data_IF_063205155242
#
_entry.id   IF_063205155242
#
_cell.length_a   1.000
_cell.length_b   1.000
_cell.length_c   1.000
_cell.angle_alpha   90.00
_cell.angle_beta   90.00
_cell.angle_gamma   90.00
#
_symmetry.space_group_name_H-M   'P 1'
#
loop_
_entity.id
_entity.type
_entity.pdbx_description
1 polymer ?
#
# COMPACT_ATOMS: atom_id res chain seq x y z
N UNK A 1 26.17 19.29 32.31
CA UNK A 1 26.03 19.30 30.80
C UNK A 1 25.65 18.52 30.41
N UNK A 2 26.16 17.10 30.77
CA UNK A 2 25.59 16.08 29.84
C UNK A 2 24.30 15.26 30.75
N UNK A 3 24.15 15.60 31.36
CA UNK A 3 22.62 15.59 32.16
C UNK A 3 21.76 16.48 31.39
N UNK A 4 22.16 17.45 31.57
CA UNK A 4 20.72 18.36 30.58
C UNK A 4 20.33 17.98 29.17
N UNK A 5 21.61 17.53 28.69
CA UNK A 5 21.42 16.92 27.32
C UNK A 5 20.76 15.76 26.94
N UNK A 6 21.33 14.88 27.79
CA UNK A 6 20.33 13.76 28.00
C UNK A 6 18.77 14.02 28.31
N UNK A 7 17.85 14.87 28.96
CA UNK A 7 16.73 15.28 29.59
C UNK A 7 16.57 16.15 28.24
N UNK A 8 17.00 16.83 27.91
CA UNK A 8 16.92 17.53 26.35
C UNK A 8 16.40 16.99 25.19
N UNK A 9 17.32 15.82 25.11
CA UNK A 9 16.66 14.75 23.85
C UNK A 9 15.79 13.85 24.47
N UNK A 10 15.57 13.38 25.87
CA UNK A 10 14.27 12.93 26.14
C UNK A 10 13.09 14.16 26.23
N UNK A 11 13.18 15.58 26.19
CA UNK A 11 11.97 16.02 25.98
C UNK A 11 11.83 15.85 24.41
N UNK A 12 12.68 16.19 23.25
CA UNK A 12 12.71 16.33 21.98
C UNK A 12 12.07 14.44 21.32
N UNK A 13 12.46 13.25 22.39
CA UNK A 13 11.64 12.18 22.46
C UNK A 13 10.40 12.28 22.71
N UNK A 14 9.34 13.66 23.62
CA UNK A 14 8.52 13.36 24.07
C UNK A 14 7.39 13.67 22.75
N UNK A 15 7.21 13.72 21.71
CA UNK A 15 6.69 13.85 20.94
C UNK A 15 6.61 12.89 19.77
N UNK A 16 6.80 11.70 19.87
CA UNK A 16 6.75 10.91 19.11
C UNK A 16 5.14 10.67 18.99
N UNK A 17 4.24 11.28 18.20
CA UNK A 17 3.40 10.69 17.46
C UNK A 17 3.09 9.55 17.53
N UNK A 18 1.68 9.15 18.20
CA UNK A 18 1.22 7.45 18.50
C UNK A 18 1.20 6.83 17.54
N UNK A 19 1.84 6.41 16.41
CA UNK A 19 2.24 5.71 14.75
C UNK A 19 1.61 4.39 15.18
N UNK A 20 0.69 4.38 14.16
CA UNK A 20 0.15 3.05 13.96
C UNK A 20 1.06 1.75 13.45
N UNK A 21 0.85 0.38 13.68
CA UNK A 21 1.67 -0.13 13.22
C UNK A 21 1.36 -0.88 12.02
N UNK A 22 0.21 -0.15 11.07
CA UNK A 22 -0.37 -0.69 9.79
C UNK A 22 0.92 -0.19 8.82
N UNK A 23 0.72 -0.82 8.24
CA UNK A 23 2.18 -0.91 7.04
C UNK A 23 2.02 -1.48 5.44
N UNK A 24 2.51 -0.57 4.26
CA UNK A 24 2.12 -0.59 3.22
C UNK A 24 1.70 -2.03 2.15
N UNK A 25 0.51 -1.95 2.18
CA UNK A 25 0.35 -3.67 1.58
C UNK A 25 0.46 -3.82 -0.11
N UNK A 26 1.64 -2.82 -0.35
CA UNK A 26 2.18 -3.27 -1.94
C UNK A 26 3.72 -2.08 -1.64
N UNK A 27 4.61 -2.61 -1.75
CA UNK A 27 5.72 -2.21 -2.47
C UNK A 27 5.75 -0.71 -3.46
N UNK A 28 6.16 0.37 -3.01
CA UNK A 28 6.14 1.68 -4.41
C UNK A 28 7.18 1.97 -4.37
N UNK A 29 7.62 2.44 -5.35
CA UNK A 29 8.55 3.53 -5.82
C UNK A 29 8.50 4.60 -5.05
N UNK A 30 9.48 5.15 -4.61
CA UNK A 30 9.07 6.24 -3.96
C UNK A 30 8.93 6.31 -2.25
N UNK A 31 8.20 5.53 -1.96
CA UNK A 31 8.04 4.96 -0.68
C UNK A 31 8.44 6.17 0.90
N UNK A 32 8.02 6.48 1.36
CA UNK A 32 8.64 7.42 2.62
C UNK A 32 8.69 6.57 3.63
N UNK A 33 8.83 5.35 4.09
CA UNK A 33 9.16 4.33 4.90
C UNK A 33 10.39 4.36 5.73
N UNK A 34 11.46 5.08 4.96
CA UNK A 34 12.67 5.06 5.30
C UNK A 34 13.02 6.59 6.24
N UNK A 35 11.71 7.48 6.08
CA UNK A 35 11.56 8.92 6.20
C UNK A 35 10.55 8.93 7.43
N UNK A 36 10.14 8.06 7.59
CA UNK A 36 8.43 7.93 8.90
C UNK A 36 9.11 8.80 10.18
N UNK A 37 10.22 8.63 10.63
CA UNK A 37 10.28 8.86 12.01
C UNK A 37 10.82 10.58 11.64
N UNK A 38 11.69 11.18 10.80
CA UNK A 38 12.09 12.35 10.04
C UNK A 38 10.64 13.26 9.83
N UNK A 39 9.67 12.79 9.00
CA UNK A 39 8.25 13.27 9.14
C UNK A 39 7.59 13.42 10.11
N UNK A 40 7.19 12.42 10.99
CA UNK A 40 6.38 12.49 11.89
C UNK A 40 6.76 13.52 13.15
N UNK A 41 8.69 13.80 13.41
CA UNK A 41 9.14 14.97 13.76
C UNK A 41 8.69 16.48 13.54
N UNK A 42 8.56 16.41 12.15
CA UNK A 42 8.11 17.47 11.20
C UNK A 42 6.76 17.75 11.34
N UNK A 43 6.19 17.15 11.87
CA UNK A 43 4.71 17.23 11.90
C UNK A 43 3.87 17.97 12.56
N UNK A 44 3.34 19.34 12.65
CA UNK A 44 2.20 19.69 13.39
C UNK A 44 1.65 18.94 14.22
N UNK A 45 1.53 19.63 15.70
CA UNK A 45 0.85 18.61 16.71
C UNK A 45 -0.68 18.85 16.54
N UNK A 46 -0.88 19.81 16.12
CA UNK A 46 -2.54 19.54 15.57
C UNK A 46 -2.77 20.23 13.72
N UNK A 47 -3.38 19.36 13.16
CA UNK A 47 -3.73 20.23 12.04
C UNK A 47 -5.35 19.60 11.64
N UNK A 48 -5.96 20.71 11.06
CA UNK A 48 -7.47 20.33 10.75
C UNK A 48 -7.65 18.83 9.89
N UNK A 49 -7.29 18.81 9.02
CA UNK A 49 -6.95 17.54 8.29
C UNK A 49 -6.00 17.57 7.48
N UNK A 50 -5.75 16.24 7.02
CA UNK A 50 -4.79 15.48 6.18
C UNK A 50 -4.96 15.51 4.66
N UNK A 51 -3.93 15.70 3.59
CA UNK A 51 -3.74 15.61 2.59
C UNK A 51 -2.48 14.56 1.75
N UNK A 52 -2.81 13.49 0.87
CA UNK A 52 -2.07 13.14 0.31
C UNK A 52 -2.16 13.04 -0.88
N UNK A 53 -1.67 14.23 -1.73
CA UNK A 53 -2.03 14.31 -3.35
C UNK A 53 -0.95 13.38 -4.34
N UNK A 54 -0.48 12.62 -3.50
CA UNK A 54 0.50 11.43 -4.24
C UNK A 54 0.45 10.18 -3.06
N UNK A 55 -0.31 9.34 -2.70
CA UNK A 55 -0.49 8.42 -2.21
C UNK A 55 0.47 7.15 -1.88
N UNK A 56 0.74 6.86 -3.14
CA UNK A 56 1.38 5.36 -2.99
C UNK A 56 1.07 4.48 -2.74
N UNK A 57 2.26 3.81 -2.37
CA UNK A 57 1.90 2.83 -0.90
C UNK A 57 1.65 3.23 0.22
N UNK A 58 1.16 4.36 0.71
CA UNK A 58 0.76 5.14 1.74
C UNK A 58 1.56 5.03 2.82
N UNK A 59 2.67 5.22 2.91
CA UNK A 59 3.63 4.47 4.41
C UNK A 59 2.80 5.63 5.25
N UNK A 60 2.97 6.88 4.67
CA UNK A 60 3.41 8.30 5.90
C UNK A 60 1.55 8.26 6.42
N UNK A 61 0.30 8.23 5.44
CA UNK A 61 -0.84 8.04 6.10
C UNK A 61 -1.16 6.40 6.83
N UNK A 62 -0.33 5.74 6.54
CA UNK A 62 -0.86 4.25 7.40
C UNK A 62 -0.23 4.43 8.51
N UNK A 63 1.13 4.93 8.39
CA UNK A 63 1.58 5.37 10.45
C UNK A 63 0.82 5.76 11.04
N UNK A 64 0.27 7.37 10.54
CA UNK A 64 -0.18 8.35 11.05
C UNK A 64 -1.44 7.92 11.67
N UNK A 65 -2.74 7.42 10.56
CA UNK A 65 -3.93 7.23 10.85
C UNK A 65 -4.56 8.96 10.96
N UNK A 66 -4.62 9.77 10.52
CA UNK A 66 -5.36 10.96 11.05
C UNK A 66 -6.65 10.61 10.56
N UNK A 67 -7.35 10.90 11.30
CA UNK A 67 -9.25 11.05 11.20
C UNK A 67 -9.57 11.62 10.25
N UNK A 68 -9.15 13.02 9.79
CA UNK A 68 -9.67 12.75 8.68
C UNK A 68 -8.52 13.13 7.38
N UNK A 69 -8.43 12.11 6.30
CA UNK A 69 -7.96 12.39 5.63
C UNK A 69 -8.22 11.89 3.63
N UNK A 70 -7.74 12.92 2.87
CA UNK A 70 -7.97 12.58 1.88
C UNK A 70 -6.78 12.32 1.05
N UNK A 71 -6.52 11.29 0.35
CA UNK A 71 -5.73 10.59 -0.40
C UNK A 71 -5.75 10.47 -1.42
N UNK A 72 -4.70 10.99 -2.87
CA UNK A 72 -4.84 10.66 -3.73
C UNK A 72 -3.91 10.19 -4.91
N UNK A 73 -3.88 9.52 -5.90
CA UNK A 73 -3.07 8.80 -6.66
C UNK A 73 -3.38 8.89 -8.15
N UNK A 74 -2.77 9.29 -9.28
CA UNK A 74 -2.95 9.35 -10.82
C UNK A 74 -3.27 7.33 -11.18
N UNK A 75 -2.42 6.81 -10.73
CA UNK A 75 -2.53 5.05 -10.64
C UNK A 75 -3.98 5.17 -10.01
N UNK A 76 -4.80 4.49 -11.44
CA UNK A 76 -6.43 4.51 -11.32
C UNK A 76 -6.22 3.08 -10.63
N UNK A 77 -5.30 1.74 -11.36
CA UNK A 77 -4.53 0.53 -10.65
C UNK A 77 -4.66 0.56 -9.11
N UNK A 78 -3.90 1.23 -8.29
CA UNK A 78 -3.24 1.52 -7.12
C UNK A 78 -4.64 2.13 -6.19
N UNK A 79 -5.29 3.54 -6.77
CA UNK A 79 -6.60 3.87 -6.02
C UNK A 79 -7.23 2.48 -6.13
N UNK A 80 -8.05 1.66 -7.12
CA UNK A 80 -9.07 0.97 -7.47
C UNK A 80 -8.61 -0.14 -6.36
N UNK A 81 -7.56 -0.44 -5.94
CA UNK A 81 -6.81 -1.76 -4.82
C UNK A 81 -7.23 -1.28 -3.39
N UNK A 82 -7.08 0.46 -2.94
CA UNK A 82 -7.07 1.27 -2.17
C UNK A 82 -8.61 0.62 -1.57
N UNK A 83 -10.12 1.21 -3.01
CA UNK A 83 -11.24 1.34 -3.04
C UNK A 83 -11.46 0.11 -2.54
N UNK A 84 -10.88 -1.61 -3.49
CA UNK A 84 -11.53 -2.51 -2.73
C UNK A 84 -10.92 -3.10 -1.59
N UNK A 85 -9.50 -2.69 -1.19
CA UNK A 85 -9.71 -2.91 0.69
C UNK A 85 -10.69 -2.28 1.32
N UNK A 86 -11.20 -1.04 1.16
CA UNK A 86 -12.40 -0.34 2.16
C UNK A 86 -13.46 -1.18 1.52
N UNK A 87 -14.00 -1.43 0.85
CA UNK A 87 -15.19 -1.97 0.21
C UNK A 87 -15.70 -3.15 0.32
N UNK A 88 -14.72 -4.10 -0.06
CA UNK A 88 -14.83 -5.16 -0.77
C UNK A 88 -13.94 -6.36 -0.22
N UNK A 89 -13.38 -6.23 1.24
CA UNK A 89 -12.63 -6.88 1.96
C UNK A 89 -12.87 -8.77 2.03
N UNK A 90 -13.39 -8.50 2.34
CA UNK A 90 -13.68 -9.84 2.29
C UNK A 90 -13.53 -10.82 0.64
N UNK A 91 -14.07 -10.82 0.03
CA UNK A 91 -14.21 -10.94 -1.25
C UNK A 91 -12.67 -10.87 -1.66
N UNK A 92 -12.35 -9.99 -1.74
CA UNK A 92 -10.52 -9.57 -1.67
C UNK A 92 -9.53 -10.58 -1.32
N UNK A 93 -10.08 -10.70 0.20
CA UNK A 93 -9.07 -11.67 1.23
C UNK A 93 -9.28 -13.25 0.68
N UNK A 94 -10.46 -13.49 0.58
CA UNK A 94 -10.67 -14.80 -0.40
C UNK A 94 -9.84 -15.36 -1.64
N UNK A 95 -9.98 -14.64 -2.29
CA UNK A 95 -9.25 -14.24 -3.73
C UNK A 95 -7.64 -14.45 -3.68
N UNK A 96 -6.65 -13.55 -2.64
CA UNK A 96 -5.47 -13.76 -1.61
C UNK A 96 -5.25 -14.62 -1.38
N UNK A 97 -5.99 -15.44 -0.23
CA UNK A 97 -6.09 -16.66 0.25
C UNK A 97 -5.80 -17.58 -1.05
N UNK A 98 -6.98 -17.79 -1.90
CA UNK A 98 -6.89 -18.95 -3.04
C UNK A 98 -5.48 -18.68 -3.92
N UNK A 99 -5.47 -17.70 -4.21
CA UNK A 99 -3.39 -17.85 -5.08
C UNK A 99 -2.88 -18.09 -4.10
N UNK A 100 -2.33 -17.87 -2.52
CA UNK A 100 -1.67 -18.41 -2.05
C UNK A 100 -1.95 -19.46 -1.32
N UNK A 101 -2.81 -20.74 -1.90
CA UNK A 101 -2.98 -21.81 -2.05
C UNK A 101 -1.92 -22.64 -3.06
N UNK A 102 -1.41 -21.87 -3.98
CA UNK A 102 -1.01 -22.43 -5.00
C UNK A 102 0.57 -22.16 -4.49
N UNK A 103 1.39 -23.34 -5.10
CA UNK A 103 2.68 -22.37 -4.96
C UNK A 103 3.31 -21.42 -6.23
N UNK A 104 3.71 -20.16 -6.06
CA UNK A 104 4.04 -19.82 -6.93
C UNK A 104 5.23 -19.84 -7.99
N UNK A 105 4.86 -20.60 -9.37
CA UNK A 105 6.33 -21.08 -9.57
C UNK A 105 6.42 -20.34 -10.83
N UNK A 106 7.25 -19.98 -11.99
CA UNK A 106 7.25 -19.13 -12.84
C UNK A 106 5.81 -19.41 -13.78
N UNK A 107 5.70 -20.47 -14.31
CA UNK A 107 3.86 -20.58 -15.04
C UNK A 107 3.22 -20.04 -14.54
N UNK A 108 3.04 -20.47 -13.20
CA UNK A 108 1.49 -19.73 -12.27
C UNK A 108 1.98 -17.86 -12.22
N UNK A 109 2.99 -16.88 -11.85
CA UNK A 109 3.11 -16.09 -12.07
C UNK A 109 2.60 -15.67 -13.50
N UNK A 110 3.18 -15.73 -14.36
CA UNK A 110 2.73 -15.36 -15.60
C UNK A 110 1.76 -15.35 -15.95
N UNK A 111 0.78 -16.49 -15.96
CA UNK A 111 -0.47 -16.51 -16.01
C UNK A 111 -1.52 -15.96 -15.04
N UNK A 112 -1.02 -15.26 -13.81
CA UNK A 112 -1.65 -14.73 -12.76
C UNK A 112 -1.45 -13.15 -13.66
N UNK A 113 -0.23 -12.63 -14.50
CA UNK A 113 0.56 -11.64 -15.57
C UNK A 113 -0.60 -11.40 -16.29
N UNK A 114 -1.12 -12.55 -16.91
CA UNK A 114 -1.78 -12.36 -18.34
C UNK A 114 -2.77 -12.28 -18.25
N UNK A 115 -3.52 -12.97 -16.79
CA UNK A 115 -5.39 -12.04 -16.39
C UNK A 115 -5.07 -10.89 -15.81
N UNK A 116 -4.38 -10.31 -15.13
CA UNK A 116 -3.88 -9.02 -15.07
C UNK A 116 -4.48 -8.44 -16.01
N UNK A 117 -3.44 -8.38 -16.77
CA UNK A 117 -3.15 -7.46 -18.26
C UNK A 117 -4.56 -7.33 -18.70
N UNK A 118 -4.90 -8.82 -19.19
CA UNK A 118 -6.29 -9.42 -19.65
C UNK A 118 -7.31 -8.28 -19.22
N UNK A 119 -7.63 -8.28 -17.71
CA UNK A 119 -8.44 -7.35 -17.25
C UNK A 119 -8.26 -5.61 -17.56
N UNK A 120 -6.86 -5.45 -17.57
CA UNK A 120 -6.80 -3.98 -17.66
C UNK A 120 -7.27 -3.83 -19.36
N UNK A 121 -6.60 -4.93 -20.06
CA UNK A 121 -6.86 -4.10 -21.14
C UNK A 121 -8.61 -3.94 -21.68
N UNK A 122 -9.55 -4.64 -20.96
CA UNK A 122 -11.23 -4.87 -20.67
C UNK A 122 -11.88 -3.91 -19.97
N UNK A 123 -10.79 -2.95 -19.28
CA UNK A 123 -11.26 -2.11 -17.89
C UNK A 123 -11.93 -2.70 -16.92
N UNK A 124 -11.96 -3.94 -17.16
CA UNK A 124 -12.48 -4.48 -16.05
C UNK A 124 -11.89 -4.60 -14.50
N UNK A 125 -11.97 -2.94 -13.82
CA UNK A 125 -11.93 -2.67 -12.13
C UNK A 125 -13.06 -3.69 -11.60
N UNK A 126 -12.19 -4.84 -10.77
CA UNK A 126 -13.46 -5.69 -10.14
C UNK A 126 -11.92 -6.04 -9.08
N UNK A 127 -12.87 -6.83 -7.81
CA UNK A 127 -12.18 -7.16 -6.77
C UNK A 127 -11.15 -7.98 -7.27
N UNK A 128 -11.25 -8.67 -8.18
CA UNK A 128 -9.83 -10.18 -8.47
C UNK A 128 -9.23 -9.43 -9.34
N UNK A 129 -8.99 -7.70 -10.16
CA UNK A 129 -8.57 -7.07 -10.51
C UNK A 129 -7.14 -6.15 -9.19
N UNK A 130 -7.87 -6.26 -8.12
CA UNK A 130 -6.88 -5.22 -6.87
C UNK A 130 -6.12 -6.75 -6.53
N UNK A 131 -6.99 -7.93 -6.31
CA UNK A 131 -6.08 -9.44 -5.84
C UNK A 131 -4.96 -9.73 -6.55
N UNK A 132 -5.08 -9.40 -7.87
CA UNK A 132 -4.12 -9.43 -8.98
C UNK A 132 -2.97 -8.18 -8.73
N UNK A 133 -3.00 -6.98 -8.48
CA UNK A 133 -2.43 -5.77 -8.68
C UNK A 133 -1.49 -6.47 -7.32
N UNK A 134 -2.39 -6.71 -6.33
CA UNK A 134 -1.57 -7.08 -4.93
C UNK A 134 -0.75 -8.41 -5.00
N UNK A 135 -1.11 -9.17 -5.45
CA UNK A 135 -0.65 -10.40 -5.53
C UNK A 135 1.12 -10.31 -6.44
N UNK A 136 0.96 -10.11 -7.72
CA UNK A 136 2.10 -9.57 -8.99
C UNK A 136 3.05 -8.73 -8.16
N UNK A 137 2.83 -7.48 -7.16
CA UNK A 137 3.59 -6.93 -6.64
C UNK A 137 4.54 -7.63 -5.43
N UNK A 138 3.73 -8.23 -4.35
CA UNK A 138 4.41 -9.28 -3.71
C UNK A 138 5.02 -10.19 -4.87
N UNK A 139 4.95 -10.84 -5.58
CA UNK A 139 5.58 -11.90 -6.25
C UNK A 139 6.56 -11.43 -7.82
N UNK A 140 6.52 -10.05 -8.03
CA UNK A 140 7.50 -9.63 -8.65
C UNK A 140 8.95 -9.35 -8.63
N UNK A 141 9.81 -8.98 -9.67
CA UNK A 141 11.32 -8.72 -8.96
C UNK A 141 10.93 -7.01 -7.94
N UNK A 142 11.64 -7.32 -7.10
CA UNK A 142 11.98 -6.14 -6.28
C UNK A 142 10.57 -5.62 -5.77
N UNK A 143 9.61 -5.91 -6.15
CA UNK A 143 7.98 -5.38 -5.85
C UNK A 143 7.63 -4.21 -6.60
N UNK A 144 8.16 -3.98 -7.95
CA UNK A 144 8.58 -2.83 -8.84
C UNK A 144 6.81 -3.19 -9.19
N UNK A 145 6.75 -1.61 -9.50
CA UNK A 145 5.33 -1.50 -10.30
C UNK A 145 5.70 -0.74 -11.84
N UNK A 146 5.44 -1.19 -13.01
CA UNK A 146 6.43 -0.82 -14.52
C UNK A 146 5.24 -1.13 -14.99
N UNK A 147 4.52 -0.85 -16.03
CA UNK A 147 4.11 -0.95 -17.08
C UNK A 147 5.17 -0.83 -18.61
N UNK A 148 4.23 -1.74 -19.82
CA UNK A 148 4.72 -0.84 -21.23
C UNK A 148 4.22 0.22 -21.75
N UNK A 149 4.05 0.34 -22.93
CA UNK A 149 3.61 1.79 -23.91
C UNK A 149 1.91 1.02 -24.13
N UNK A 150 2.05 -0.19 -23.90
CA UNK A 150 0.36 -0.20 -23.71
C UNK A 150 -0.28 -0.32 -22.40
N UNK A 151 0.22 -0.10 -21.45
CA UNK A 151 -0.15 0.01 -19.61
C UNK A 151 0.00 -1.45 -19.28
N UNK A 152 0.54 -2.41 -20.01
CA UNK A 152 0.52 -3.62 -19.51
C UNK A 152 1.31 -3.94 -18.59
N UNK A 153 1.31 -4.60 -17.00
CA UNK A 153 2.36 -4.77 -16.13
C UNK A 153 3.43 -6.04 -16.58
N UNK A 154 4.26 -5.45 -16.62
CA UNK A 154 5.70 -5.95 -17.51
C UNK A 154 7.15 -6.41 -16.81
N UNK A 155 6.74 -6.31 -15.15
CA UNK A 155 7.72 -7.15 -14.30
C UNK A 155 8.13 -8.30 -14.06
N UNK A 156 9.27 -9.04 -14.66
CA UNK A 156 9.46 -10.42 -14.47
C UNK A 156 9.37 -10.99 -12.55
N UNK A 157 9.11 -12.29 -12.48
CA UNK A 157 9.19 -13.25 -11.17
C UNK A 157 10.49 -12.77 -10.68
N UNK A 158 10.29 -12.73 -9.20
CA UNK A 158 11.34 -12.45 -8.51
C UNK A 158 12.04 -13.75 -7.82
N UNK A 159 11.40 -15.52 -8.03
CA UNK A 159 11.95 -16.61 -8.31
C UNK A 159 11.53 -17.11 -7.10
N UNK A 160 10.64 -16.57 -5.91
CA UNK A 160 10.50 -17.01 -4.83
C UNK A 160 9.59 -17.93 -4.73
N UNK A 161 9.06 -18.92 -4.39
CA UNK A 161 7.98 -20.22 -3.94
C UNK A 161 7.08 -20.19 -3.40
N UNK A 162 7.75 -19.50 -2.37
CA UNK A 162 7.01 -19.30 -0.83
C UNK A 162 6.78 -17.78 -0.29
N UNK A 163 6.20 -17.01 -0.61
CA UNK A 163 5.97 -15.67 -0.38
C UNK A 163 4.70 -15.36 0.11
N UNK A 164 3.84 -15.16 1.18
CA UNK A 164 2.50 -14.78 1.15
C UNK A 164 2.11 -13.25 0.40
N UNK A 165 1.39 -13.50 -0.30
CA UNK A 165 0.76 -11.90 -1.05
C UNK A 165 0.26 -11.25 0.38
N UNK A 166 -0.11 -10.92 1.10
CA UNK A 166 -0.45 -10.49 2.61
C UNK A 166 -0.20 -10.24 3.89
N UNK A 167 -0.53 -9.93 4.72
CA UNK A 167 -0.77 -9.68 6.36
C UNK A 167 -2.34 -9.27 6.61
N UNK A 168 -2.90 -10.93 6.85
CA UNK A 168 -4.70 -10.62 6.99
C UNK A 168 -4.46 -9.44 7.87
N UNK A 169 -4.20 -9.46 9.29
CA UNK A 169 -4.36 -8.62 10.17
C UNK A 169 -4.13 -6.81 9.96
N UNK A 170 -2.84 -7.03 9.15
CA UNK A 170 -2.85 -5.63 8.67
C UNK A 170 -3.69 -5.18 7.69
N UNK A 171 -3.99 -5.90 6.71
CA UNK A 171 -4.80 -5.48 5.48
C UNK A 171 -6.61 -5.16 6.04
N UNK A 172 -7.02 -5.75 7.30
CA UNK A 172 -8.38 -5.47 8.15
C UNK A 172 -7.83 -4.33 8.86
N UNK A 173 -6.70 -4.16 9.33
CA UNK A 173 -6.08 -2.78 10.01
C UNK A 173 -6.85 -1.18 9.02
N UNK A 174 -5.78 -2.17 7.98
CA UNK A 174 -6.07 -0.73 6.95
C UNK A 174 -7.59 -0.84 6.41
N UNK A 175 -8.04 -1.90 6.31
CA UNK A 175 -9.82 -1.84 5.53
C UNK A 175 -10.88 -0.88 6.25
N UNK A 176 -10.16 -0.86 8.04
CA UNK A 176 -11.30 -0.42 9.18
C UNK A 176 -11.10 1.03 8.70
N UNK A 177 -9.56 1.36 8.78
CA UNK A 177 -8.93 2.82 9.06
C UNK A 177 -9.69 3.39 7.50
N UNK A 178 -9.27 2.76 6.49
CA UNK A 178 -9.78 3.43 4.78
C UNK A 178 -11.16 3.43 4.86
N UNK A 179 -12.22 3.27 5.86
CA UNK A 179 -14.15 3.63 5.83
C UNK A 179 -14.45 4.74 6.16
N UNK A 180 -13.22 5.61 6.75
CA UNK A 180 -13.12 6.90 7.54
C UNK A 180 -12.45 8.05 6.04
N UNK A 181 -12.01 7.41 4.95
CA UNK A 181 -10.99 8.14 4.46
C UNK A 181 -11.54 8.54 3.18
N UNK A 182 -11.11 9.83 2.10
CA UNK A 182 -11.97 10.10 1.31
C UNK A 182 -10.78 9.99 0.47
N UNK A 183 -11.03 9.18 -0.69
CA UNK A 183 -10.04 8.63 -1.56
C UNK A 183 -10.47 8.86 -3.57
N UNK A 184 -9.73 9.39 -3.89
CA UNK A 184 -9.90 9.77 -5.43
C UNK A 184 -8.52 9.21 -5.82
N UNK A 185 -8.93 9.58 -7.02
CA UNK A 185 -7.96 9.17 -8.51
C UNK A 185 -7.92 10.51 -9.42
N UNK A 186 -6.91 11.64 -9.25
CA UNK A 186 -7.33 12.66 -10.41
C UNK A 186 -5.69 12.87 -10.72
N UNK A 187 -5.65 14.03 -11.46
CA UNK A 187 -4.22 14.84 -11.53
C UNK A 187 -4.48 15.97 -10.53
N UNK A 188 -3.76 16.63 -10.04
CA UNK A 188 -3.03 17.34 -8.81
C UNK A 188 -3.39 18.57 -9.05
#
# INVERSE_FOLDING_TARGET
RRKCQREERKKERGNVMNMTTMVPFVKWAGGKRQMLEQLGIRMPETYGGYYEPFVGGGALVLSLAPEKAVLNDINQELVHTYREIRDHLDALLVLLSSMDTVTCTKEFYYEMRARYNEKHRLAEYDTEMAALFIYLNKHCFNGLYRVNTRGEFNVPWNQKLSVRSMDMENIKAISAYLKSVTITCRDF
#
